data_IF_896960724537
#
_entry.id   IF_896960724537
#
_cell.length_a   1.000
_cell.length_b   1.000
_cell.length_c   1.000
_cell.angle_alpha   90.00
_cell.angle_beta   90.00
_cell.angle_gamma   90.00
#
_symmetry.space_group_name_H-M   'P 1'
#
loop_
_entity.id
_entity.type
_entity.pdbx_description
1 polymer ?
#
# COMPACT_ATOMS: atom_id res chain seq x y z
N UNK A 1 -3.46 -16.68 7.28
CA UNK A 1 -3.54 -17.75 6.34
C UNK A 1 -5.14 -17.08 5.36
N UNK A 2 -5.94 -16.69 5.95
CA UNK A 2 -7.09 -16.46 4.47
C UNK A 2 -6.42 -15.25 4.21
N UNK A 3 -6.12 -14.09 5.13
CA UNK A 3 -5.46 -13.01 3.89
C UNK A 3 -4.89 -12.92 3.17
N UNK A 4 -3.58 -14.21 3.15
CA UNK A 4 -2.58 -14.44 2.42
C UNK A 4 -3.37 -15.16 0.96
N UNK A 5 -4.53 -16.02 0.73
CA UNK A 5 -5.27 -16.57 0.08
C UNK A 5 -5.59 -15.95 -0.66
N UNK A 6 -6.41 -14.82 -0.27
CA UNK A 6 -7.21 -13.70 -0.61
C UNK A 6 -6.32 -12.88 -1.77
N UNK A 7 -5.04 -12.33 -1.55
CA UNK A 7 -4.35 -11.40 -1.76
C UNK A 7 -4.07 -12.66 -3.26
N UNK A 8 -3.04 -13.61 -2.73
CA UNK A 8 -2.81 -14.73 -4.36
C UNK A 8 -4.39 -14.79 -5.31
N UNK A 9 -4.93 -14.76 -5.20
CA UNK A 9 -6.36 -15.21 -5.46
C UNK A 9 -6.76 -13.42 -6.16
N UNK A 10 -6.70 -12.53 -5.77
CA UNK A 10 -6.89 -11.24 -6.30
C UNK A 10 -5.63 -11.03 -7.40
N UNK A 11 -4.32 -11.45 -6.96
CA UNK A 11 -3.17 -11.37 -7.83
C UNK A 11 -3.48 -12.11 -9.28
N UNK A 12 -3.97 -13.25 -8.97
CA UNK A 12 -4.42 -14.41 -10.08
C UNK A 12 -5.52 -14.37 -11.07
N UNK A 13 -6.32 -13.32 -10.55
CA UNK A 13 -7.74 -13.51 -11.27
C UNK A 13 -7.41 -11.64 -12.24
N UNK A 14 -6.29 -10.75 -11.37
CA UNK A 14 -5.88 -10.02 -12.02
C UNK A 14 -4.89 -10.40 -13.24
N UNK A 15 -4.00 -11.03 -13.50
CA UNK A 15 -3.06 -11.61 -13.85
C UNK A 15 -4.19 -12.33 -15.51
N UNK A 16 -4.97 -13.39 -14.88
CA UNK A 16 -6.34 -14.09 -15.58
C UNK A 16 -7.49 -13.66 -16.74
N UNK A 17 -7.44 -12.33 -16.08
CA UNK A 17 -7.93 -11.65 -17.02
C UNK A 17 -8.33 -10.85 -18.49
N UNK A 18 -9.12 -10.90 -19.01
CA UNK A 18 -9.52 -10.96 -20.51
C UNK A 18 -10.25 -9.80 -20.99
N UNK A 19 -10.11 -9.22 -22.02
CA UNK A 19 -8.89 -9.51 -23.26
C UNK A 19 -7.49 -9.53 -22.60
N UNK A 20 -7.30 -8.84 -21.45
CA UNK A 20 -6.58 -8.17 -21.02
C UNK A 20 -5.93 -8.33 -19.77
N UNK A 21 -4.59 -8.88 -18.97
CA UNK A 21 -4.40 -8.62 -17.88
C UNK A 21 -4.78 -7.07 -17.12
N UNK A 22 -5.64 -7.39 -15.85
CA UNK A 22 -5.52 -5.85 -15.15
C UNK A 22 -4.15 -5.66 -13.90
N UNK A 23 -4.13 -4.47 -14.23
CA UNK A 23 -3.29 -4.12 -12.65
C UNK A 23 -3.99 -4.15 -11.42
N UNK A 24 -2.83 -4.94 -10.07
CA UNK A 24 -3.39 -4.70 -9.09
C UNK A 24 -2.86 -3.58 -8.34
N UNK A 25 -3.09 -3.16 -7.12
CA UNK A 25 -2.39 -2.74 -6.04
C UNK A 25 -3.16 -3.47 -4.78
N UNK A 26 -2.30 -3.69 -4.18
CA UNK A 26 -3.23 -4.07 -2.91
C UNK A 26 -2.15 -3.34 -2.00
N UNK A 27 -2.98 -2.88 -0.81
CA UNK A 27 -2.46 -2.10 0.71
C UNK A 27 -2.83 -2.97 1.40
N UNK A 28 -2.31 -3.14 2.29
CA UNK A 28 -2.37 -3.79 3.81
C UNK A 28 -2.29 -3.01 4.62
N UNK A 29 -3.16 -1.90 5.14
CA UNK A 29 -2.52 -1.27 6.81
C UNK A 29 -2.67 -2.08 8.08
N UNK A 30 -1.77 -0.92 8.41
CA UNK A 30 -1.60 -0.98 10.27
C UNK A 30 -3.22 -1.18 10.55
N UNK A 31 -3.17 -0.79 11.70
CA UNK A 31 -3.97 -0.84 12.98
C UNK A 31 -4.38 0.76 12.14
N UNK A 32 -5.87 0.58 12.05
CA UNK A 32 -6.89 2.17 11.33
C UNK A 32 -7.03 2.67 13.02
N UNK A 33 -6.70 4.35 12.52
CA UNK A 33 -7.09 5.04 13.54
C UNK A 33 -7.98 6.50 13.08
N UNK A 34 -9.08 7.21 13.18
CA UNK A 34 -9.69 8.25 12.76
C UNK A 34 -9.33 9.42 13.66
N UNK A 35 -7.74 9.59 13.35
CA UNK A 35 -7.00 10.52 13.13
C UNK A 35 -6.71 11.31 12.16
N UNK A 36 -6.62 12.95 12.40
CA UNK A 36 -6.80 13.61 10.94
C UNK A 36 -4.96 12.87 10.28
N UNK A 37 -5.31 12.60 8.68
CA UNK A 37 -4.21 12.25 7.88
C UNK A 37 -3.02 13.45 7.56
N UNK A 38 -2.46 13.00 6.38
CA UNK A 38 -1.53 14.36 5.78
C UNK A 38 -0.81 15.23 6.89
N UNK A 39 -0.05 14.47 8.46
CA UNK A 39 0.42 14.48 9.39
C UNK A 39 1.34 13.18 9.59
N UNK A 40 1.52 12.67 8.83
CA UNK A 40 2.71 11.29 9.38
C UNK A 40 3.82 11.41 8.15
N UNK A 41 4.70 10.37 8.28
CA UNK A 41 5.04 9.82 7.31
C UNK A 41 4.85 8.36 7.37
N UNK A 42 4.49 7.81 6.18
CA UNK A 42 4.26 6.96 5.43
C UNK A 42 5.34 5.90 5.52
N UNK A 43 5.24 4.67 6.35
CA UNK A 43 6.35 3.53 6.13
C UNK A 43 5.81 2.56 5.61
N UNK A 44 6.44 1.65 5.17
CA UNK A 44 6.36 0.82 3.50
C UNK A 44 6.95 -0.51 4.49
N UNK A 45 6.21 -1.70 3.83
CA UNK A 45 6.99 -2.96 4.39
C UNK A 45 6.75 -4.01 3.56
N UNK A 46 6.91 -5.18 4.03
CA UNK A 46 6.61 -6.93 3.08
C UNK A 46 6.38 -7.88 3.92
N UNK A 47 5.82 -8.58 3.86
CA UNK A 47 5.73 -9.40 4.57
C UNK A 47 5.37 -9.64 5.94
N UNK A 48 4.20 -8.73 6.09
CA UNK A 48 4.27 -8.57 7.85
C UNK A 48 5.65 -7.97 8.92
N UNK A 49 6.22 -7.67 7.66
CA UNK A 49 7.93 -6.75 8.39
C UNK A 49 8.13 -5.64 9.05
N UNK A 50 6.82 -4.49 9.24
CA UNK A 50 7.18 -3.80 9.75
C UNK A 50 7.43 -3.91 11.33
N UNK A 51 8.12 -3.51 11.86
CA UNK A 51 8.78 -3.65 13.51
C UNK A 51 8.10 -1.98 13.85
N UNK A 52 6.62 -1.89 13.99
CA UNK A 52 5.94 -0.53 15.06
C UNK A 52 5.00 -0.80 15.89
N UNK A 53 5.47 0.24 16.87
CA UNK A 53 4.67 -0.15 18.15
C UNK A 53 4.03 1.65 18.80
N UNK A 54 2.40 1.59 18.66
CA UNK A 54 1.95 0.89 18.04
C UNK A 54 2.23 0.69 16.44
N UNK A 55 1.69 -0.32 15.73
CA UNK A 55 1.49 -0.37 13.95
C UNK A 55 0.46 0.14 13.92
N UNK A 56 0.11 1.89 13.83
CA UNK A 56 -0.90 2.34 13.34
C UNK A 56 -0.77 3.28 11.88
N UNK A 57 -1.93 3.60 11.43
CA UNK A 57 -2.43 4.22 10.45
C UNK A 57 -4.07 5.16 10.20
N UNK A 58 -3.76 6.56 10.16
CA UNK A 58 -4.46 6.90 9.97
C UNK A 58 -5.73 6.27 8.53
N UNK A 59 -7.21 6.47 8.82
CA UNK A 59 -8.25 5.73 7.64
C UNK A 59 -7.87 6.76 6.14
N UNK A 60 -7.57 8.15 6.51
CA UNK A 60 -7.51 9.39 5.78
C UNK A 60 -6.22 9.32 4.76
N UNK A 61 -5.22 8.69 5.49
CA UNK A 61 -3.89 8.31 4.71
C UNK A 61 -4.10 7.48 4.05
N UNK A 62 -4.62 6.23 4.43
CA UNK A 62 -5.10 4.92 3.34
C UNK A 62 -5.63 5.51 2.48
N UNK A 63 -6.64 5.74 2.11
CA UNK A 63 -7.68 6.71 1.22
C UNK A 63 -6.38 7.52 0.44
N UNK A 64 -5.84 8.43 1.05
CA UNK A 64 -5.19 9.58 0.24
C UNK A 64 -3.92 8.05 -0.67
N UNK A 65 -3.24 7.46 0.05
CA UNK A 65 -2.77 6.11 -0.89
C UNK A 65 -3.04 5.71 -2.23
N UNK A 66 -4.75 5.28 -2.12
CA UNK A 66 -5.69 4.24 -3.00
C UNK A 66 -6.13 5.75 -3.76
N UNK A 67 -5.92 6.98 -3.67
CA UNK A 67 -6.42 7.97 -4.36
C UNK A 67 -5.20 8.29 -5.36
N UNK A 68 -4.11 8.26 -4.58
CA UNK A 68 -2.83 8.24 -5.42
C UNK A 68 -2.58 7.53 -6.02
N UNK A 69 -2.87 5.89 -6.41
CA UNK A 69 -2.93 4.90 -6.66
C UNK A 69 -3.33 5.10 -8.01
N UNK A 70 -4.78 5.49 -7.89
CA UNK A 70 -5.76 5.53 -9.07
C UNK A 70 -5.06 6.61 -10.19
N UNK A 71 -4.68 7.75 -9.46
CA UNK A 71 -4.09 8.66 -10.11
C UNK A 71 -3.24 8.48 -10.76
N UNK A 72 -2.07 7.80 -10.46
CA UNK A 72 -0.58 7.49 -11.43
C UNK A 72 -0.95 6.12 -11.35
N UNK A 73 -1.32 5.42 -11.74
CA UNK A 73 -1.51 3.81 -12.24
C UNK A 73 -0.01 3.32 -12.91
N UNK A 74 0.36 3.96 -13.63
CA UNK A 74 2.27 3.67 -13.95
C UNK A 74 3.20 3.19 -12.81
N UNK A 75 2.73 4.05 -11.45
CA UNK A 75 3.93 3.65 -10.59
C UNK A 75 3.33 2.69 -9.51
N UNK A 76 2.06 2.53 -9.26
CA UNK A 76 1.28 1.81 -8.58
C UNK A 76 0.60 0.16 -8.86
N UNK A 77 1.04 0.64 -10.49
CA UNK A 77 0.32 -1.21 -10.85
C UNK A 77 1.64 -2.10 -10.24
N UNK A 78 0.46 -3.48 -9.93
CA UNK A 78 1.26 -4.68 -9.17
C UNK A 78 2.09 -4.91 -8.48
N UNK A 79 1.77 -3.99 -7.21
CA UNK A 79 2.14 -4.23 -5.91
C UNK A 79 1.14 -4.37 -5.02
N UNK A 80 2.01 -4.86 -3.74
CA UNK A 80 1.81 -5.69 -2.44
C UNK A 80 2.18 -5.32 -1.34
N UNK A 81 2.02 -4.53 -0.26
CA UNK A 81 2.87 -3.68 0.81
C UNK A 81 1.93 -3.34 1.60
N UNK A 82 2.46 -3.63 2.81
CA UNK A 82 1.78 -3.03 4.20
C UNK A 82 2.53 -1.71 4.45
N UNK A 83 1.58 -1.22 5.10
CA UNK A 83 1.62 0.43 5.05
C UNK A 83 1.03 0.58 6.30
N UNK A 84 1.76 1.43 7.16
CA UNK A 84 1.97 2.32 8.56
C UNK A 84 1.95 3.49 8.25
N UNK A 85 2.05 4.67 9.79
CA UNK A 85 3.03 5.13 9.53
C UNK A 85 3.14 5.94 10.91
N UNK A 86 4.23 6.61 11.26
CA UNK A 86 4.94 7.25 12.23
C UNK A 86 4.76 8.67 12.36
N UNK A 87 4.44 9.65 13.20
CA UNK A 87 4.55 11.22 13.57
C UNK A 87 6.40 11.31 12.73
N UNK A 88 5.64 12.61 11.92
CA UNK A 88 6.95 13.26 10.39
C UNK A 88 5.82 13.94 9.78
N UNK A 89 6.81 14.26 9.14
CA UNK A 89 6.56 15.36 7.95
C UNK A 89 5.73 14.45 6.68
N UNK A 90 4.36 14.56 6.28
CA UNK A 90 3.40 14.34 5.26
C UNK A 90 4.39 13.78 3.96
N UNK A 91 4.43 12.44 3.94
CA UNK A 91 4.70 11.77 2.65
C UNK A 91 4.03 12.55 1.43
N UNK A 92 5.12 13.23 0.37
CA UNK A 92 4.05 13.50 -0.66
C UNK A 92 4.92 13.46 -2.21
N UNK A 93 5.97 12.70 -1.83
CA UNK A 93 6.50 12.45 -3.61
C UNK A 93 6.31 10.56 -3.31
N UNK A 94 4.97 10.95 -4.17
CA UNK A 94 4.96 9.58 -4.45
C UNK A 94 5.14 8.40 -5.50
N UNK A 95 6.39 9.46 -6.13
CA UNK A 95 6.64 8.31 -6.81
C UNK A 95 8.30 7.77 -5.92
N UNK A 96 8.67 8.19 -4.99
CA UNK A 96 9.51 7.53 -4.22
C UNK A 96 8.65 6.63 -3.51
N UNK A 97 7.77 6.76 -3.02
CA UNK A 97 6.66 5.53 -2.11
C UNK A 97 6.50 4.46 -2.99
N UNK A 98 6.24 4.74 -4.16
CA UNK A 98 5.32 3.56 -5.14
C UNK A 98 6.70 2.74 -5.56
N UNK A 99 8.21 3.75 -5.41
CA UNK A 99 9.25 3.13 -5.87
C UNK A 99 9.26 1.81 -4.51
N UNK A 100 9.13 2.02 -3.25
CA UNK A 100 9.65 1.40 -2.13
C UNK A 100 8.51 0.41 -2.09
N UNK A 101 7.71 0.22 -2.98
CA UNK A 101 6.38 -1.00 -2.33
C UNK A 101 6.81 -1.89 -3.40
N UNK A 102 7.84 -1.75 -4.19
CA UNK A 102 8.05 -2.73 -4.86
C UNK A 102 9.30 -4.18 -4.55
N UNK A 103 9.27 -5.21 -5.04
CA UNK A 103 10.34 -6.69 -4.44
C UNK A 103 11.16 -6.86 -5.96
N UNK A 104 12.29 -6.83 -5.60
CA UNK A 104 13.15 -6.65 -4.49
C UNK A 104 13.49 -4.95 -4.79
N UNK A 105 12.99 -4.60 -3.17
CA UNK A 105 13.11 -3.22 -3.45
C UNK A 105 14.24 -2.11 -3.61
N UNK A 106 13.96 -1.19 -4.63
CA UNK A 106 15.85 -0.55 -5.51
C UNK A 106 16.58 -0.38 -4.15
#
# INVERSE_FOLDING_TARGET
FYKLNQEAYLMGAAVAARPKPLAFTIIKPCGLTDTAGGNSTLVVGHEDGVQMTPPIIARTDVAEVLAQALLQPELARNIRTDLCSKPGPPTRNWATFFAATRLPAP
#
